data_IF_616484916176
#
_entry.id   IF_616484916176
#
_cell.length_a   1.000
_cell.length_b   1.000
_cell.length_c   1.000
_cell.angle_alpha   90.00
_cell.angle_beta   90.00
_cell.angle_gamma   90.00
#
_symmetry.space_group_name_H-M   'P 1'
#
loop_
_entity.id
_entity.type
_entity.pdbx_description
1 polymer ?
#
# COMPACT_ATOMS: atom_id res chain seq x y z
N UNK A 1 82.15 -18.26 10.92
CA UNK A 1 81.89 -17.24 11.17
C UNK A 1 80.60 -17.22 11.66
N UNK A 2 80.41 -16.80 12.91
CA UNK A 2 79.34 -16.92 14.00
C UNK A 2 78.45 -15.26 14.48
N UNK A 3 77.56 -15.24 14.03
CA UNK A 3 76.89 -13.90 15.07
C UNK A 3 75.34 -14.01 14.01
N UNK A 4 74.89 -14.20 15.64
CA UNK A 4 73.24 -13.10 16.07
C UNK A 4 73.00 -12.18 15.36
N UNK A 5 71.29 -11.93 15.52
CA UNK A 5 70.46 -12.37 16.58
C UNK A 5 68.91 -12.16 16.62
N UNK A 6 68.62 -12.67 17.06
CA UNK A 6 66.65 -12.38 17.75
C UNK A 6 65.90 -11.26 16.74
N UNK A 7 64.70 -12.72 15.63
CA UNK A 7 63.32 -12.40 16.41
C UNK A 7 62.80 -10.84 16.75
N UNK A 8 61.49 -10.37 15.92
CA UNK A 8 60.30 -10.26 16.84
C UNK A 8 58.70 -10.03 15.62
N UNK A 9 57.69 -10.54 15.92
CA UNK A 9 56.43 -10.82 14.76
C UNK A 9 55.36 -9.79 14.92
N UNK A 10 54.95 -9.18 14.33
CA UNK A 10 53.78 -9.49 14.04
C UNK A 10 52.73 -9.24 12.21
N UNK A 11 51.78 -10.20 12.21
CA UNK A 11 50.98 -10.52 11.01
C UNK A 11 49.81 -9.58 10.75
N UNK A 12 49.68 -9.58 9.31
CA UNK A 12 48.69 -10.15 9.01
C UNK A 12 48.38 -10.20 7.11
N UNK A 13 47.33 -11.01 6.83
CA UNK A 13 47.63 -11.73 5.43
C UNK A 13 47.12 -11.05 4.34
N UNK A 14 48.03 -11.07 3.17
CA UNK A 14 47.63 -10.86 1.68
C UNK A 14 46.31 -11.76 1.76
N UNK A 15 45.89 -11.51 -0.10
CA UNK A 15 45.18 -12.11 -0.26
C UNK A 15 44.37 -11.40 -1.76
N UNK A 16 44.82 -11.98 -3.22
CA UNK A 16 44.89 -11.28 -3.74
C UNK A 16 43.83 -12.28 -4.92
N UNK A 17 42.33 -11.73 -5.19
CA UNK A 17 41.95 -11.85 -6.20
C UNK A 17 41.54 -13.24 -7.01
N UNK A 18 40.23 -13.26 -6.98
CA UNK A 18 39.88 -14.10 -8.58
C UNK A 18 38.46 -14.14 -8.99
N UNK A 19 37.49 -13.58 -9.38
CA UNK A 19 36.59 -13.76 -10.24
C UNK A 19 35.91 -13.31 -11.62
N UNK A 20 35.94 -13.31 -12.56
CA UNK A 20 35.55 -13.27 -14.13
C UNK A 20 34.43 -13.21 -14.04
N UNK A 21 33.87 -12.15 -14.83
CA UNK A 21 32.28 -12.35 -16.09
C UNK A 21 32.70 -10.84 -16.53
N UNK A 22 32.66 -10.88 -17.87
CA UNK A 22 32.52 -9.50 -18.47
C UNK A 22 30.64 -9.21 -19.25
N UNK A 23 30.51 -8.20 -18.80
CA UNK A 23 29.66 -6.86 -19.13
C UNK A 23 29.65 -5.93 -18.70
N UNK A 24 29.90 -5.32 -20.31
CA UNK A 24 30.82 -3.55 -20.04
C UNK A 24 29.69 -2.87 -19.64
N UNK A 25 29.73 -2.44 -18.14
CA UNK A 25 29.23 -0.65 -17.70
C UNK A 25 30.89 0.11 -17.98
N UNK A 26 31.07 1.17 -18.46
CA UNK A 26 32.14 1.86 -18.33
C UNK A 26 32.95 2.30 -16.77
N UNK A 27 34.20 2.10 -16.36
CA UNK A 27 34.92 2.03 -15.71
C UNK A 27 34.77 3.33 -14.93
N UNK A 28 34.16 3.51 -13.89
CA UNK A 28 33.95 4.50 -12.82
C UNK A 28 34.86 4.42 -11.97
N UNK A 29 36.32 4.91 -12.69
CA UNK A 29 37.65 5.51 -11.86
C UNK A 29 37.09 6.49 -10.84
N UNK A 30 36.17 6.88 -9.97
CA UNK A 30 36.45 7.90 -8.79
C UNK A 30 36.34 7.27 -7.81
N UNK A 31 36.71 8.37 -7.22
CA UNK A 31 37.27 8.40 -5.77
C UNK A 31 35.84 8.11 -4.78
N UNK A 32 35.91 6.86 -3.67
CA UNK A 32 34.43 7.09 -3.29
C UNK A 32 34.72 7.83 -2.05
N UNK A 33 33.94 9.08 -1.91
CA UNK A 33 34.15 10.06 -0.98
C UNK A 33 32.59 9.56 0.08
N UNK A 34 32.89 9.07 1.00
CA UNK A 34 32.08 8.55 2.11
C UNK A 34 31.62 10.13 3.25
N UNK A 35 31.04 10.95 2.86
CA UNK A 35 30.49 12.38 3.66
C UNK A 35 29.58 11.62 4.88
N UNK A 36 29.70 12.02 6.00
CA UNK A 36 29.16 11.65 7.22
C UNK A 36 29.22 12.66 8.50
N UNK A 37 27.62 12.84 8.27
CA UNK A 37 26.76 13.85 8.47
C UNK A 37 26.56 13.61 9.68
N UNK A 38 26.57 15.09 10.55
CA UNK A 38 26.36 14.74 12.29
C UNK A 38 25.20 15.80 12.88
N UNK A 39 24.93 16.28 11.94
CA UNK A 39 23.35 17.22 12.86
C UNK A 39 22.91 18.31 11.24
N UNK A 40 21.97 18.25 11.09
CA UNK A 40 21.65 18.67 9.89
C UNK A 40 20.28 19.91 10.48
N UNK A 41 19.57 20.88 9.50
CA UNK A 41 18.95 21.65 9.03
C UNK A 41 18.27 21.85 7.31
N UNK A 42 17.53 22.80 6.96
CA UNK A 42 17.31 22.34 5.57
C UNK A 42 17.05 24.73 5.08
N UNK A 43 17.93 25.37 4.91
CA UNK A 43 18.29 26.43 4.26
C UNK A 43 16.96 27.13 3.14
N UNK A 44 16.99 28.18 3.34
CA UNK A 44 15.77 28.62 1.70
C UNK A 44 16.52 28.61 0.53
N UNK A 45 16.66 28.56 -0.72
CA UNK A 45 17.24 28.18 -2.34
C UNK A 45 18.14 29.40 -2.26
N UNK A 46 19.50 28.78 -2.40
CA UNK A 46 20.51 29.90 -3.21
C UNK A 46 19.93 30.17 -4.64
N UNK A 47 20.87 31.01 -5.11
CA UNK A 47 20.41 31.70 -6.35
C UNK A 47 21.00 30.31 -7.63
N UNK A 48 20.56 29.95 -8.30
CA UNK A 48 21.20 28.87 -9.26
C UNK A 48 20.86 29.23 -10.74
N UNK A 49 21.37 30.45 -11.17
CA UNK A 49 21.26 31.21 -12.35
C UNK A 49 22.66 31.02 -12.98
N UNK A 50 23.87 30.76 -11.85
CA UNK A 50 25.37 29.97 -12.22
C UNK A 50 25.48 28.78 -12.22
N UNK A 51 25.77 28.08 -13.22
CA UNK A 51 25.56 26.33 -13.56
C UNK A 51 26.37 25.87 -12.89
N UNK A 52 26.47 25.74 -11.53
CA UNK A 52 27.25 24.61 -10.27
C UNK A 52 26.02 24.05 -9.52
N UNK A 53 25.69 23.14 -10.39
CA UNK A 53 24.64 22.00 -9.57
C UNK A 53 24.96 20.11 -9.35
N UNK A 54 25.36 19.80 -7.91
CA UNK A 54 25.91 18.53 -8.19
C UNK A 54 24.42 17.86 -7.17
N UNK A 55 24.59 16.73 -7.87
CA UNK A 55 23.16 15.82 -7.21
C UNK A 55 23.73 15.02 -6.68
N UNK A 56 23.06 14.64 -5.35
CA UNK A 56 23.93 13.77 -4.14
C UNK A 56 22.41 12.97 -3.43
N UNK A 57 23.16 11.44 -3.42
CA UNK A 57 22.20 10.42 -3.59
C UNK A 57 22.55 10.31 -1.64
N UNK A 58 21.20 9.92 -0.74
CA UNK A 58 21.84 9.77 0.53
C UNK A 58 21.70 8.36 0.88
N UNK A 59 22.42 7.62 1.70
CA UNK A 59 21.88 6.37 2.29
C UNK A 59 21.81 6.66 4.09
N UNK A 60 20.64 6.96 4.70
CA UNK A 60 21.32 7.31 6.08
C UNK A 60 21.97 8.54 5.98
N UNK A 61 22.38 8.87 7.58
CA UNK A 61 23.42 10.00 7.76
C UNK A 61 24.62 10.28 6.39
N UNK A 62 24.88 9.42 5.61
CA UNK A 62 25.95 9.31 4.50
C UNK A 62 25.06 10.19 3.63
N UNK A 63 26.01 11.09 2.41
CA UNK A 63 25.82 11.20 1.07
C UNK A 63 26.98 10.82 0.55
N UNK A 64 26.62 10.59 -0.92
CA UNK A 64 27.49 9.96 -2.17
C UNK A 64 27.54 10.68 -3.35
N UNK A 65 29.05 11.11 -3.60
CA UNK A 65 28.87 12.00 -5.03
C UNK A 65 29.69 11.10 -6.01
N UNK A 66 28.65 10.67 -6.96
CA UNK A 66 29.71 9.86 -7.92
C UNK A 66 30.57 10.14 -8.86
N UNK A 67 31.11 11.59 -8.81
CA UNK A 67 31.96 12.03 -9.50
C UNK A 67 32.81 13.23 -9.13
N UNK A 68 33.61 13.14 -9.16
CA UNK A 68 34.49 14.16 -7.54
C UNK A 68 34.91 15.43 -9.09
N UNK A 69 34.92 15.33 -10.09
CA UNK A 69 35.95 15.95 -11.12
C UNK A 69 34.32 17.52 -11.31
N UNK A 70 33.21 16.89 -10.45
CA UNK A 70 32.00 17.99 -10.68
C UNK A 70 32.20 18.92 -8.96
N UNK A 71 33.34 18.71 -8.47
CA UNK A 71 33.26 19.17 -6.98
C UNK A 71 34.57 20.11 -7.22
N UNK A 72 33.82 21.48 -6.73
CA UNK A 72 34.28 23.25 -6.65
C UNK A 72 34.66 23.32 -5.36
N UNK A 73 35.75 24.27 -4.84
CA UNK A 73 35.32 24.79 -4.31
C UNK A 73 33.97 25.77 -3.89
N UNK A 74 33.44 26.18 -2.73
CA UNK A 74 32.32 27.73 -3.22
C UNK A 74 30.95 27.23 -3.74
N UNK A 75 30.50 25.53 -3.89
CA UNK A 75 29.20 25.46 -4.39
C UNK A 75 28.49 24.70 -3.58
N UNK A 76 26.69 25.03 -3.92
CA UNK A 76 26.06 24.76 -3.21
C UNK A 76 25.43 23.20 -4.01
N UNK A 77 25.17 22.17 -3.22
CA UNK A 77 25.05 20.83 -3.06
C UNK A 77 23.40 20.51 -2.77
N UNK A 78 22.69 19.92 -3.68
CA UNK A 78 21.17 19.55 -3.78
C UNK A 78 21.35 17.81 -3.60
N UNK A 79 20.54 17.95 -1.93
CA UNK A 79 20.59 16.69 -1.05
C UNK A 79 19.49 16.00 -1.74
N UNK A 80 19.38 14.77 -1.73
CA UNK A 80 18.47 14.29 -1.37
C UNK A 80 18.22 12.99 -0.77
N UNK A 81 16.96 13.03 0.23
CA UNK A 81 17.08 11.91 0.67
C UNK A 81 15.83 11.52 0.72
N UNK A 82 15.20 10.00 1.56
CA UNK A 82 14.15 9.63 1.58
C UNK A 82 12.84 10.24 2.22
N UNK A 83 13.50 11.49 3.23
CA UNK A 83 12.69 11.94 3.76
C UNK A 83 12.51 13.49 3.53
N UNK A 84 13.43 13.76 3.22
CA UNK A 84 13.69 15.47 2.55
C UNK A 84 14.34 15.43 1.09
N UNK A 85 14.05 16.95 0.89
CA UNK A 85 14.79 17.51 -0.36
C UNK A 85 15.68 18.84 0.34
N UNK A 86 17.21 19.50 0.49
CA UNK A 86 17.68 20.36 0.52
C UNK A 86 18.67 20.58 0.18
N UNK A 87 18.90 22.18 0.59
CA UNK A 87 20.59 22.22 0.13
C UNK A 87 21.50 22.41 0.84
N UNK A 88 22.97 22.02 0.56
CA UNK A 88 23.68 21.93 1.44
C UNK A 88 24.83 22.91 0.70
N UNK A 89 25.45 23.96 1.77
CA UNK A 89 26.35 24.85 1.31
C UNK A 89 27.46 24.02 1.99
N UNK A 90 28.66 23.70 1.07
CA UNK A 90 29.81 23.11 1.36
C UNK A 90 31.34 23.84 1.24
N UNK A 91 31.90 24.33 2.27
CA UNK A 91 33.71 24.11 2.11
C UNK A 91 34.32 23.01 1.94
N UNK A 92 34.30 22.81 0.68
CA UNK A 92 35.44 21.41 0.63
C UNK A 92 36.61 21.91 -0.18
N UNK A 93 37.44 21.64 0.21
CA UNK A 93 39.04 22.05 0.63
C UNK A 93 39.75 20.98 -0.22
N UNK A 94 40.34 20.89 -1.69
CA UNK A 94 41.06 19.32 -1.95
C UNK A 94 42.64 19.88 -1.63
N UNK A 95 42.67 18.73 -0.86
CA UNK A 95 43.86 18.67 -0.04
C UNK A 95 45.16 18.21 -1.14
N UNK A 96 44.27 17.27 -1.64
CA UNK A 96 45.29 16.34 -2.87
C UNK A 96 44.25 15.14 -3.61
N UNK A 97 45.05 14.78 -4.60
CA UNK A 97 43.67 13.67 -5.57
C UNK A 97 43.17 13.07 -5.34
N UNK A 98 43.34 12.82 -3.95
CA UNK A 98 42.43 11.73 -2.85
C UNK A 98 42.13 12.17 -1.66
N UNK A 99 42.07 12.78 -1.40
CA UNK A 99 41.98 14.09 -0.20
C UNK A 99 41.16 14.85 -0.05
N UNK A 100 40.21 15.17 0.69
CA UNK A 100 39.38 16.51 0.69
C UNK A 100 39.25 16.73 1.84
N UNK A 101 39.27 18.22 2.92
CA UNK A 101 38.79 18.43 4.02
C UNK A 101 37.54 19.00 3.28
N UNK A 102 36.36 18.63 4.10
CA UNK A 102 34.96 19.57 4.64
C UNK A 102 34.74 19.63 5.69
N UNK A 103 33.96 21.27 5.94
CA UNK A 103 33.58 21.52 6.97
C UNK A 103 32.03 21.78 6.49
N UNK A 104 31.27 21.36 7.08
CA UNK A 104 29.41 21.36 7.07
C UNK A 104 29.35 22.56 7.52
N UNK A 105 28.86 23.90 7.18
CA UNK A 105 28.78 25.17 7.94
C UNK A 105 27.54 25.24 7.58
N UNK A 106 26.25 25.22 8.44
CA UNK A 106 24.77 25.68 8.75
C UNK A 106 23.48 25.37 7.64
N UNK A 107 22.69 24.73 7.61
CA UNK A 107 21.02 24.56 7.44
C UNK A 107 20.18 25.49 8.84
N UNK A 108 18.92 25.65 7.97
CA UNK A 108 17.81 26.21 8.79
C UNK A 108 16.59 25.84 8.43
N UNK A 109 16.06 24.71 8.81
CA UNK A 109 15.09 23.78 8.42
C UNK A 109 13.78 24.47 7.85
N UNK A 110 13.54 24.33 6.48
CA UNK A 110 12.23 24.22 6.24
C UNK A 110 10.87 23.41 5.96
N UNK A 111 10.13 23.60 6.72
CA UNK A 111 9.05 22.27 6.28
C UNK A 111 8.10 22.32 5.24
N UNK A 112 8.75 22.05 4.34
CA UNK A 112 8.24 22.27 2.67
C UNK A 112 6.42 21.16 3.40
N UNK A 113 6.17 21.66 3.60
CA UNK A 113 4.60 20.68 3.08
C UNK A 113 4.81 19.66 1.92
N UNK A 114 4.75 18.47 2.25
CA UNK A 114 4.67 17.07 1.04
C UNK A 114 4.02 16.98 0.34
N UNK A 115 4.02 17.09 -0.94
CA UNK A 115 2.93 16.90 -1.76
C UNK A 115 3.06 16.06 -2.93
N UNK A 116 1.86 15.70 -3.13
CA UNK A 116 2.39 13.65 -4.09
C UNK A 116 2.35 14.18 -5.37
N UNK A 117 2.26 15.68 -5.85
CA UNK A 117 2.14 16.15 -7.52
C UNK A 117 3.82 16.05 -7.55
N UNK A 118 4.26 16.87 -6.40
CA UNK A 118 5.82 16.95 -6.69
C UNK A 118 7.14 15.61 -6.48
N UNK A 119 6.37 15.12 -5.62
CA UNK A 119 7.11 13.51 -5.52
C UNK A 119 6.62 12.78 -6.29
N UNK A 120 5.39 12.71 -6.74
CA UNK A 120 5.38 11.39 -7.69
C UNK A 120 4.50 11.91 -8.76
N UNK A 121 5.02 12.75 -9.59
CA UNK A 121 4.27 13.69 -10.40
C UNK A 121 3.36 12.55 -11.83
N UNK A 122 4.35 11.58 -12.12
CA UNK A 122 3.69 10.48 -13.24
C UNK A 122 2.29 9.93 -12.34
N UNK A 123 2.48 9.37 -10.80
CA UNK A 123 1.71 8.39 -10.36
C UNK A 123 0.23 9.80 -10.51
N UNK A 124 0.40 10.74 -9.87
CA UNK A 124 -0.29 11.96 -9.75
C UNK A 124 -1.27 12.09 -11.41
N UNK A 125 -0.89 12.32 -12.13
CA UNK A 125 -0.95 13.11 -13.68
C UNK A 125 -1.71 11.19 -13.77
N UNK A 126 -1.29 10.27 -13.65
CA UNK A 126 -2.06 8.94 -14.15
C UNK A 126 -3.24 8.82 -13.14
N UNK A 127 -3.14 8.79 -12.14
CA UNK A 127 -4.94 9.07 -10.83
C UNK A 127 -6.13 10.49 -11.28
N UNK A 128 -5.52 11.45 -11.83
CA UNK A 128 -6.16 12.53 -12.40
C UNK A 128 -6.54 12.21 -13.51
N UNK A 129 -5.99 12.03 -14.71
CA UNK A 129 -6.40 11.59 -16.27
C UNK A 129 -7.50 10.29 -16.16
N UNK A 130 -7.28 9.16 -15.09
CA UNK A 130 -8.69 7.89 -15.36
C UNK A 130 -9.34 8.88 -14.76
N UNK A 131 -9.70 10.08 -14.07
CA UNK A 131 -10.30 10.44 -13.43
C UNK A 131 -11.28 11.74 -13.69
N UNK A 132 -10.55 12.51 -14.73
CA UNK A 132 -10.40 13.79 -15.38
C UNK A 132 -12.47 14.17 -16.04
N UNK A 133 -13.02 13.12 -16.53
CA UNK A 133 -14.34 13.17 -16.51
C UNK A 133 -15.66 13.34 -15.50
N UNK A 134 -14.89 13.42 -14.24
CA UNK A 134 -15.66 13.82 -12.88
C UNK A 134 -15.06 14.34 -11.77
N UNK A 135 -14.04 15.14 -12.33
CA UNK A 135 -13.09 16.13 -11.32
C UNK A 135 -12.36 17.35 -12.15
N UNK A 136 -12.87 18.32 -12.22
CA UNK A 136 -11.55 19.39 -12.45
C UNK A 136 -10.49 18.91 -12.08
N UNK A 137 -9.24 19.83 -12.26
CA UNK A 137 -7.93 19.75 -11.45
C UNK A 137 -7.67 20.31 -9.99
N UNK A 138 -9.04 21.71 -9.80
CA UNK A 138 -8.89 22.04 -9.18
C UNK A 138 -9.26 21.37 -7.69
N UNK A 139 -10.53 20.36 -8.13
CA UNK A 139 -11.33 19.71 -7.34
C UNK A 139 -10.37 18.63 -6.79
N UNK A 140 -9.79 18.18 -8.09
CA UNK A 140 -8.96 16.85 -7.56
C UNK A 140 -7.47 17.12 -6.68
N UNK A 141 -6.69 18.37 -7.51
CA UNK A 141 -6.19 19.01 -5.99
C UNK A 141 -6.61 18.88 -4.50
N UNK A 142 -8.05 19.77 -4.32
CA UNK A 142 -8.28 19.95 -3.23
C UNK A 142 -8.62 18.24 -2.44
N UNK A 143 -8.79 17.35 -2.66
CA UNK A 143 -8.68 15.79 -2.42
C UNK A 143 -7.49 16.14 -1.34
N UNK A 144 -6.06 16.35 -2.06
CA UNK A 144 -4.59 16.23 -0.92
C UNK A 144 -4.36 17.54 -0.16
N UNK A 145 -5.01 18.30 -0.67
CA UNK A 145 -4.46 19.63 0.31
C UNK A 145 -5.11 19.14 2.00
N UNK A 146 -3.96 19.96 2.77
CA UNK A 146 -3.57 20.04 3.85
C UNK A 146 -4.22 18.41 4.86
N UNK A 147 -4.06 17.21 4.04
CA UNK A 147 -3.58 16.06 4.63
C UNK A 147 -2.43 16.17 5.73
N UNK A 148 -2.81 15.81 7.14
CA UNK A 148 -1.55 15.75 7.92
C UNK A 148 -0.73 14.71 7.50
N UNK A 149 -1.44 13.86 7.23
CA UNK A 149 -0.87 12.44 7.00
C UNK A 149 -0.83 11.87 5.81
N UNK A 150 0.31 13.00 4.74
CA UNK A 150 0.62 12.06 3.10
C UNK A 150 0.95 11.11 3.39
N UNK A 151 2.28 10.94 4.28
CA UNK A 151 3.08 9.97 4.57
C UNK A 151 2.36 9.19 5.04
N UNK A 152 2.64 7.10 5.05
CA UNK A 152 2.40 6.46 5.90
C UNK A 152 2.69 6.71 7.02
N UNK A 153 1.96 6.79 8.40
CA UNK A 153 2.22 7.04 9.57
C UNK A 153 1.18 5.56 10.62
N UNK A 154 1.88 5.46 12.01
CA UNK A 154 1.04 4.22 12.75
C UNK A 154 0.48 2.81 11.89
N UNK A 155 -0.57 2.89 12.74
CA UNK A 155 -1.47 1.46 11.99
C UNK A 155 -1.60 1.67 10.54
N UNK A 156 -1.49 2.77 9.31
CA UNK A 156 -1.38 2.98 8.17
C UNK A 156 0.15 2.43 7.53
N UNK A 157 1.45 2.84 8.33
CA UNK A 157 2.83 2.40 8.04
C UNK A 157 2.54 0.93 8.09
N UNK A 158 2.19 0.69 9.76
CA UNK A 158 2.48 -1.08 10.14
C UNK A 158 1.88 -1.98 9.12
N UNK A 159 0.32 -1.94 8.26
CA UNK A 159 -0.09 -2.52 7.29
C UNK A 159 0.47 -2.01 5.85
N UNK A 160 0.95 -1.14 4.84
CA UNK A 160 1.79 -1.21 4.06
C UNK A 160 2.79 -1.88 4.20
N UNK A 161 3.57 -1.73 5.10
CA UNK A 161 5.04 -2.79 5.29
C UNK A 161 4.20 -3.88 5.26
N UNK A 162 3.44 -4.76 6.12
CA UNK A 162 3.42 -5.95 6.47
C UNK A 162 2.69 -6.28 4.51
N UNK A 163 2.24 -5.52 3.84
CA UNK A 163 1.86 -5.62 2.21
C UNK A 163 2.49 -5.56 1.74
N UNK A 164 3.87 -4.66 1.98
CA UNK A 164 5.40 -4.65 0.58
C UNK A 164 5.67 -6.24 1.10
N UNK A 165 5.69 -6.39 2.51
CA UNK A 165 7.31 -7.43 2.90
C UNK A 165 7.19 -9.07 1.87
N UNK A 166 8.20 -9.29 2.04
CA UNK A 166 8.38 -10.58 1.23
C UNK A 166 8.21 -11.36 2.09
N UNK A 167 8.16 -11.24 3.25
CA UNK A 167 7.80 -12.52 4.35
C UNK A 167 6.17 -12.33 4.54
N UNK A 168 5.08 -11.71 4.06
CA UNK A 168 3.75 -11.63 4.00
C UNK A 168 3.12 -12.59 3.60
N UNK A 169 3.39 -13.46 2.76
CA UNK A 169 3.00 -14.75 2.49
C UNK A 169 3.04 -15.81 3.24
N UNK A 170 4.42 -16.11 4.16
CA UNK A 170 4.87 -16.59 5.00
C UNK A 170 3.98 -16.46 6.53
N UNK A 171 3.87 -15.21 6.53
CA UNK A 171 3.01 -14.81 8.09
C UNK A 171 1.47 -15.09 8.01
N UNK A 172 1.13 -14.60 6.60
CA UNK A 172 -0.32 -15.40 6.18
C UNK A 172 -0.58 -16.63 6.76
N UNK A 173 0.22 -17.84 6.39
CA UNK A 173 0.49 -19.11 6.12
C UNK A 173 0.62 -19.93 7.65
N UNK A 174 1.11 -18.88 8.28
CA UNK A 174 1.12 -18.97 9.78
C UNK A 174 0.09 -18.82 10.76
N UNK A 175 -0.99 -17.81 10.27
CA UNK A 175 -1.98 -17.65 10.68
C UNK A 175 -3.30 -17.89 10.38
N UNK A 176 -3.35 -18.89 9.40
CA UNK A 176 -4.26 -20.13 8.90
C UNK A 176 -4.77 -20.71 10.13
N UNK A 177 -6.33 -19.90 10.49
CA UNK A 177 -7.03 -20.42 11.47
C UNK A 177 -7.90 -21.21 10.37
N UNK A 178 -8.61 -21.90 10.55
CA UNK A 178 -9.94 -22.76 10.09
C UNK A 178 -11.13 -21.44 10.65
N UNK A 179 -11.37 -20.66 9.43
CA UNK A 179 -12.71 -20.02 10.05
C UNK A 179 -14.11 -20.54 10.61
N UNK A 180 -14.32 -21.79 9.10
CA UNK A 180 -15.44 -22.25 8.87
C UNK A 180 -16.65 -22.86 10.28
N UNK A 181 -15.79 -23.23 11.54
CA UNK A 181 -16.41 -23.63 12.73
C UNK A 181 -16.16 -22.49 13.56
N UNK A 182 -15.85 -21.09 13.08
CA UNK A 182 -15.83 -19.40 13.79
C UNK A 182 -17.51 -19.08 13.40
N UNK A 183 -17.08 -18.84 11.97
CA UNK A 183 -18.36 -18.28 11.29
C UNK A 183 -19.58 -19.11 10.94
N UNK A 184 -19.69 -20.80 10.97
CA UNK A 184 -20.83 -21.62 10.75
C UNK A 184 -20.77 -22.11 11.80
N UNK A 185 -21.60 -21.92 12.57
CA UNK A 185 -22.64 -22.78 13.84
C UNK A 185 -23.51 -21.80 14.45
N UNK A 186 -24.01 -23.26 15.35
CA UNK A 186 -25.42 -22.55 15.98
C UNK A 186 -25.78 -21.26 16.15
N UNK A 187 -25.09 -20.66 17.21
CA UNK A 187 -25.00 -19.60 16.98
C UNK A 187 -25.29 -18.17 16.33
N UNK A 188 -24.20 -18.54 15.18
CA UNK A 188 -24.38 -17.81 13.68
C UNK A 188 -25.40 -18.06 13.23
N UNK A 189 -25.87 -19.09 12.87
CA UNK A 189 -26.92 -19.65 12.20
C UNK A 189 -28.59 -18.94 13.05
N UNK A 190 -28.73 -19.22 13.98
CA UNK A 190 -29.67 -18.36 15.42
C UNK A 190 -29.62 -17.20 14.79
N UNK A 191 -28.46 -16.21 14.63
CA UNK A 191 -27.81 -14.64 14.54
C UNK A 191 -28.84 -14.43 13.34
N UNK A 192 -27.91 -15.66 12.29
CA UNK A 192 -28.83 -15.36 10.85
C UNK A 192 -30.43 -15.32 10.26
N UNK A 193 -30.70 -15.96 11.22
CA UNK A 193 -32.16 -16.12 11.54
C UNK A 193 -33.15 -14.86 12.31
N UNK A 194 -32.06 -14.53 13.54
CA UNK A 194 -32.54 -12.77 14.15
C UNK A 194 -32.89 -11.95 13.47
N UNK A 195 -31.58 -12.04 12.46
CA UNK A 195 -31.50 -10.59 11.34
C UNK A 195 -32.24 -10.95 10.15
N UNK A 196 -32.84 -11.82 9.67
CA UNK A 196 -33.70 -12.15 8.77
C UNK A 196 -34.68 -11.90 8.70
N UNK A 197 -35.63 -12.03 9.97
CA UNK A 197 -36.60 -11.35 10.36
C UNK A 197 -37.23 -9.94 10.73
N UNK A 198 -35.91 -9.50 11.25
CA UNK A 198 -35.64 -8.29 11.52
C UNK A 198 -35.67 -7.59 10.01
N UNK A 199 -34.59 -8.05 8.97
CA UNK A 199 -35.08 -7.20 7.83
C UNK A 199 -35.56 -7.54 6.92
N UNK A 200 -36.88 -8.71 6.82
CA UNK A 200 -37.39 -9.80 5.95
C UNK A 200 -38.20 -9.08 4.73
N UNK A 201 -38.32 -7.90 4.78
CA UNK A 201 -38.89 -7.31 3.63
C UNK A 201 -37.66 -6.80 2.95
N UNK A 202 -36.57 -6.70 3.22
CA UNK A 202 -35.97 -6.22 2.24
C UNK A 202 -34.67 -7.56 1.80
N UNK A 203 -34.66 -8.87 2.42
CA UNK A 203 -34.18 -9.81 2.17
C UNK A 203 -35.35 -10.66 0.75
N UNK A 204 -37.17 -10.55 1.03
CA UNK A 204 -37.71 -10.70 0.02
C UNK A 204 -37.80 -9.79 -0.94
N UNK A 205 -37.31 -8.38 -0.64
CA UNK A 205 -37.48 -7.87 -1.79
C UNK A 205 -36.29 -8.19 -2.91
N UNK A 206 -34.88 -8.37 -2.24
CA UNK A 206 -33.38 -8.56 -3.04
C UNK A 206 -33.81 -10.12 -3.81
N UNK A 207 -34.15 -10.74 -3.03
CA UNK A 207 -34.70 -12.21 -4.04
C UNK A 207 -35.59 -12.09 -5.09
N UNK A 208 -36.94 -11.21 -4.66
CA UNK A 208 -37.30 -11.07 -5.99
C UNK A 208 -37.07 -10.46 -7.28
N UNK A 209 -36.13 -9.57 -6.61
CA UNK A 209 -35.72 -8.39 -7.90
C UNK A 209 -34.56 -9.53 -8.58
N UNK A 210 -33.81 -10.44 -7.95
CA UNK A 210 -32.24 -10.63 -8.42
C UNK A 210 -32.48 -12.56 -9.00
N UNK A 211 -33.25 -13.47 -8.24
CA UNK A 211 -33.53 -14.62 -7.88
C UNK A 211 -32.22 -15.11 -7.11
N UNK A 212 -31.74 -14.31 -6.53
CA UNK A 212 -30.57 -15.12 -5.35
C UNK A 212 -31.35 -15.23 -4.26
N UNK A 213 -30.69 -16.44 -3.51
CA UNK A 213 -31.44 -16.98 -2.27
C UNK A 213 -31.15 -16.17 -1.43
N UNK A 214 -32.36 -15.89 -0.19
CA UNK A 214 -31.87 -15.02 0.94
C UNK A 214 -30.88 -15.73 1.63
N UNK A 215 -31.04 -16.95 1.59
CA UNK A 215 -29.73 -17.75 2.72
C UNK A 215 -28.29 -17.72 2.47
N UNK A 216 -28.15 -17.35 1.16
CA UNK A 216 -26.53 -17.07 -0.07
C UNK A 216 -26.39 -15.54 0.49
N UNK A 217 -27.69 -14.52 0.91
CA UNK A 217 -27.13 -12.94 0.55
C UNK A 217 -26.90 -12.65 2.40
N UNK A 218 -27.62 -14.09 3.40
CA UNK A 218 -27.24 -13.98 4.72
C UNK A 218 -25.74 -14.24 5.08
N UNK A 219 -25.32 -15.52 4.29
CA UNK A 219 -24.25 -16.43 4.42
C UNK A 219 -23.33 -15.30 4.10
N UNK A 220 -23.05 -14.79 3.02
CA UNK A 220 -21.93 -13.70 2.62
C UNK A 220 -21.60 -12.52 3.81
N UNK A 221 -23.49 -11.77 4.19
CA UNK A 221 -23.48 -10.90 4.70
C UNK A 221 -22.74 -11.25 6.57
N UNK A 222 -22.68 -12.49 7.25
CA UNK A 222 -22.17 -12.63 8.15
C UNK A 222 -20.79 -13.39 7.67
N UNK A 223 -20.43 -14.15 6.88
CA UNK A 223 -19.07 -14.05 6.69
C UNK A 223 -17.82 -12.82 6.22
N UNK A 224 -18.20 -11.73 5.84
CA UNK A 224 -17.71 -10.49 5.36
C UNK A 224 -17.80 -9.34 6.61
N UNK A 225 -18.82 -9.53 7.31
CA UNK A 225 -18.68 -8.62 8.63
C UNK A 225 -19.48 -9.20 9.97
N UNK A 226 -20.22 -10.32 9.86
CA UNK A 226 -21.24 -10.82 11.06
C UNK A 226 -22.39 -9.68 11.35
N UNK A 227 -23.06 -9.84 9.90
CA UNK A 227 -24.22 -8.63 9.98
C UNK A 227 -23.95 -7.71 10.17
N UNK A 228 -22.91 -7.31 9.52
CA UNK A 228 -22.56 -5.57 10.12
C UNK A 228 -21.55 -5.47 11.51
N UNK A 229 -21.56 -6.32 12.28
CA UNK A 229 -20.77 -6.11 13.38
C UNK A 229 -19.36 -5.24 13.14
N UNK A 230 -18.69 -5.88 12.26
CA UNK A 230 -17.09 -5.38 11.39
C UNK A 230 -16.74 -5.48 10.66
N UNK A 231 -17.59 -3.73 9.73
CA UNK A 231 -17.45 -2.81 8.84
C UNK A 231 -16.07 -2.37 8.45
N UNK A 232 -15.15 -2.62 9.63
CA UNK A 232 -13.77 -1.67 9.73
C UNK A 232 -13.23 -0.38 10.07
N UNK A 233 -12.60 0.26 10.48
CA UNK A 233 -12.02 1.33 11.02
C UNK A 233 -11.02 2.04 9.98
N UNK A 234 -10.54 1.72 9.49
CA UNK A 234 -9.41 2.44 8.61
C UNK A 234 -9.77 3.66 7.26
N UNK A 235 -9.26 4.89 7.56
CA UNK A 235 -9.86 5.53 6.12
C UNK A 235 -8.86 5.12 4.60
N UNK A 236 -10.14 4.44 4.20
CA UNK A 236 -9.67 4.13 2.82
C UNK A 236 -9.36 4.48 1.68
N UNK A 237 -9.74 5.89 1.64
CA UNK A 237 -8.40 7.18 1.17
C UNK A 237 -7.31 6.81 1.45
N UNK A 238 -7.36 7.27 2.43
CA UNK A 238 -5.58 6.73 3.05
C UNK A 238 -4.93 5.26 2.73
N UNK A 239 -5.50 4.33 2.76
CA UNK A 239 -5.16 2.94 2.34
C UNK A 239 -4.52 2.99 0.56
N UNK A 240 -5.41 3.80 0.34
CA UNK A 240 -5.39 3.42 -1.56
C UNK A 240 -4.24 4.54 -1.75
N UNK A 241 -4.11 5.67 -1.11
CA UNK A 241 -2.94 6.60 -1.09
C UNK A 241 -1.82 6.12 -0.77
N UNK A 242 -1.44 5.04 0.61
CA UNK A 242 -0.92 4.27 0.62
C UNK A 242 -0.42 3.45 -0.06
N UNK A 243 -1.08 2.36 -1.02
CA UNK A 243 -0.39 1.37 -1.42
C UNK A 243 -0.17 1.98 -2.87
N UNK A 244 -0.76 3.00 -3.67
CA UNK A 244 -0.50 3.56 -4.99
C UNK A 244 0.81 4.57 -5.15
N UNK A 245 1.04 5.51 -4.13
CA UNK A 245 1.84 6.10 -3.89
C UNK A 245 3.54 5.66 -3.44
N UNK A 246 3.04 5.25 -1.82
CA UNK A 246 4.42 5.10 -1.26
C UNK A 246 4.90 3.56 -1.08
N UNK A 247 4.02 2.56 -1.65
CA UNK A 247 4.73 1.14 -1.46
C UNK A 247 5.93 0.48 -2.48
N UNK A 248 6.44 1.50 -3.48
CA UNK A 248 7.34 1.16 -3.65
C UNK A 248 8.80 1.78 -3.16
N UNK A 249 8.62 2.16 -2.32
CA UNK A 249 9.56 3.03 -0.80
C UNK A 249 9.70 1.71 -0.33
N UNK A 250 8.64 1.10 0.59
CA UNK A 250 8.83 0.76 1.44
C UNK A 250 8.94 -0.81 1.34
N UNK A 251 8.44 -1.26 -0.48
CA UNK A 251 8.96 -2.26 -0.52
C UNK A 251 11.31 -2.36 -0.93
N UNK A 252 11.30 -0.79 -1.16
CA UNK A 252 13.33 -0.77 -1.26
C UNK A 252 13.51 -0.80 -0.19
N UNK A 253 13.30 -0.18 0.77
CA UNK A 253 13.71 -0.25 2.37
C UNK A 253 13.52 -1.42 2.83
N UNK A 254 12.62 -2.48 2.35
CA UNK A 254 12.57 -3.95 3.22
C UNK A 254 13.76 -4.60 2.28
N UNK A 255 14.34 -4.16 1.32
CA UNK A 255 15.56 -4.49 0.71
C UNK A 255 16.80 -3.97 1.23
N UNK A 256 17.01 -3.24 1.14
CA UNK A 256 17.91 -2.87 1.87
C UNK A 256 18.28 -3.31 3.20
N UNK A 257 17.63 -2.96 4.09
CA UNK A 257 17.22 -3.51 5.49
C UNK A 257 17.16 -5.15 5.48
N UNK A 258 17.36 -5.75 4.65
CA UNK A 258 17.40 -7.42 4.26
C UNK A 258 16.47 -8.44 4.62
N UNK A 259 15.34 -8.03 4.68
CA UNK A 259 14.21 -8.56 4.84
C UNK A 259 13.88 -9.65 3.16
N UNK A 260 14.41 -9.47 2.53
CA UNK A 260 14.81 -10.58 1.13
C UNK A 260 15.61 -11.78 1.98
N UNK A 261 16.36 -11.88 2.77
CA UNK A 261 17.34 -12.41 3.35
C UNK A 261 17.11 -13.36 4.10
N UNK A 262 15.59 -12.80 4.99
CA UNK A 262 15.11 -14.28 6.12
C UNK A 262 14.81 -15.33 5.89
N UNK A 263 14.44 -15.97 6.33
CA UNK A 263 14.01 -17.30 6.17
C UNK A 263 12.65 -17.16 5.72
N UNK A 264 12.19 -17.81 4.69
CA UNK A 264 10.82 -18.24 4.23
C UNK A 264 10.44 -16.56 3.45
N UNK A 265 11.36 -15.89 3.04
CA UNK A 265 10.70 -14.53 2.10
C UNK A 265 11.04 -14.95 0.65
N UNK A 266 9.75 -14.37 0.31
CA UNK A 266 9.93 -14.41 -1.23
C UNK A 266 11.02 -14.07 -1.89
N UNK A 267 11.22 -15.01 -3.28
CA UNK A 267 12.18 -14.48 -4.63
C UNK A 267 12.01 -12.81 -4.76
N UNK A 268 13.26 -11.81 -4.93
CA UNK A 268 12.86 -10.30 -4.83
C UNK A 268 11.91 -10.50 -6.27
N UNK A 269 11.81 -11.28 -7.54
CA UNK A 269 11.53 -10.98 -9.02
C UNK A 269 9.75 -11.27 -8.63
N UNK A 270 9.46 -12.23 -7.57
CA UNK A 270 8.29 -12.47 -7.27
C UNK A 270 7.49 -11.62 -6.17
N UNK A 271 8.43 -11.50 -5.51
CA UNK A 271 7.73 -9.99 -4.46
C UNK A 271 7.54 -8.55 -5.85
N UNK A 272 8.62 -8.04 -6.54
CA UNK A 272 8.29 -7.22 -7.21
C UNK A 272 6.92 -7.11 -8.52
N UNK A 273 6.56 -8.72 -8.97
CA UNK A 273 5.53 -8.90 -9.54
C UNK A 273 4.36 -8.79 -8.91
N UNK A 274 3.76 -9.26 -7.24
CA UNK A 274 3.29 -8.82 -6.77
C UNK A 274 2.83 -7.56 -6.25
N UNK A 275 3.94 -6.96 -6.01
CA UNK A 275 3.98 -5.39 -5.34
C UNK A 275 3.26 -4.50 -6.96
N UNK A 276 3.90 -5.09 -7.99
CA UNK A 276 2.90 -4.51 -9.28
C UNK A 276 1.34 -4.43 -9.31
N UNK A 277 0.83 -6.02 -8.86
CA UNK A 277 -0.27 -6.25 -8.93
C UNK A 277 -0.97 -5.80 -7.91
N UNK A 278 -0.58 -5.10 -6.99
CA UNK A 278 -0.96 -4.13 -5.68
C UNK A 278 -1.37 -2.98 -5.94
N UNK A 279 0.04 -1.93 -6.48
CA UNK A 279 -0.40 -0.89 -7.07
C UNK A 279 -1.04 -0.92 -8.32
N UNK A 280 -1.39 -2.26 -9.44
CA UNK A 280 -2.37 -2.02 -10.12
C UNK A 280 -4.04 -2.10 -9.68
N UNK A 281 -4.20 -3.12 -8.58
CA UNK A 281 -5.42 -2.92 -7.92
C UNK A 281 -5.90 -1.72 -6.89
N UNK A 282 -4.47 -0.99 -6.26
CA UNK A 282 -4.93 0.21 -5.29
C UNK A 282 -5.10 1.41 -6.69
N UNK A 283 -4.25 1.38 -7.09
CA UNK A 283 -4.74 2.48 -8.85
C UNK A 283 -6.02 2.51 -9.28
N UNK A 284 -6.30 0.93 -9.80
CA UNK A 284 -8.07 0.57 -10.08
C UNK A 284 -9.09 0.92 -8.97
N UNK A 285 -9.07 1.09 -7.75
CA UNK A 285 -9.75 1.12 -6.53
C UNK A 285 -9.73 2.52 -6.01
N UNK A 286 -8.41 3.10 -5.87
CA UNK A 286 -8.29 4.66 -5.78
C UNK A 286 -9.81 5.70 -6.51
N UNK A 287 -9.04 5.26 -8.11
CA UNK A 287 -10.11 5.68 -8.75
C UNK A 287 -11.46 5.70 -8.59
N UNK A 288 -11.74 4.41 -8.64
CA UNK A 288 -13.42 4.12 -8.20
C UNK A 288 -13.72 4.86 -6.87
N UNK A 289 -12.87 4.96 -5.81
CA UNK A 289 -13.48 5.62 -4.72
C UNK A 289 -14.10 7.19 -4.83
N UNK A 290 -13.33 7.39 -6.21
CA UNK A 290 -13.05 9.29 -6.37
C UNK A 290 -14.44 8.94 -7.05
N UNK A 291 -14.27 8.58 -8.60
CA UNK A 291 -15.72 8.63 -9.35
C UNK A 291 -16.89 7.85 -8.32
N UNK A 292 -17.12 6.98 -7.97
CA UNK A 292 -18.23 6.52 -6.56
C UNK A 292 -18.48 7.91 -6.26
N UNK A 293 -17.62 8.63 -5.62
CA UNK A 293 -17.78 9.47 -4.22
C UNK A 293 -18.37 10.45 -5.15
N UNK A 294 -17.93 11.32 -6.19
CA UNK A 294 -18.85 11.82 -7.34
C UNK A 294 -19.84 11.84 -7.59
N UNK A 295 -19.97 10.37 -8.56
CA UNK A 295 -21.62 9.97 -8.79
C UNK A 295 -22.24 10.03 -7.28
N UNK A 296 -22.23 9.29 -6.27
CA UNK A 296 -22.64 9.45 -5.20
C UNK A 296 -22.79 10.51 -4.31
N UNK A 297 -22.63 11.49 -4.67
CA UNK A 297 -22.29 12.72 -3.26
C UNK A 297 -21.71 12.57 -1.99
N UNK A 298 -20.93 12.02 -1.98
CA UNK A 298 -20.00 11.63 -0.53
C UNK A 298 -18.83 12.28 -0.40
N UNK A 299 -18.02 12.27 0.37
CA UNK A 299 -16.72 12.94 0.76
C UNK A 299 -15.33 11.61 0.49
N UNK A 300 -15.19 11.16 -0.16
CA UNK A 300 -13.95 10.07 -0.22
C UNK A 300 -12.67 9.66 0.85
N UNK A 301 -12.94 11.27 1.84
CA UNK A 301 -11.98 10.76 2.87
C UNK A 301 -12.37 10.39 3.71
N UNK A 302 -13.88 10.65 4.44
CA UNK A 302 -14.32 10.00 5.28
C UNK A 302 -14.75 8.16 5.44
N UNK A 303 -14.77 8.28 4.05
CA UNK A 303 -15.49 6.54 4.20
C UNK A 303 -14.06 5.38 4.72
N UNK A 304 -14.58 4.56 5.78
CA UNK A 304 -14.25 3.59 6.81
C UNK A 304 -13.89 2.32 6.14
N UNK A 305 -13.69 1.21 6.22
CA UNK A 305 -13.25 0.07 6.05
C UNK A 305 -12.41 -0.82 6.66
N UNK A 306 -12.27 -2.07 6.25
CA UNK A 306 -11.41 -3.00 6.36
C UNK A 306 -9.48 -1.96 6.04
N UNK A 307 -8.62 -3.08 6.92
CA UNK A 307 -7.03 -2.11 6.31
C UNK A 307 -6.75 -2.82 5.19
N UNK A 308 -8.00 -3.39 3.98
CA UNK A 308 -7.25 -3.54 2.91
C UNK A 308 -8.34 -2.67 1.97
N UNK A 309 -9.05 -1.82 2.47
CA UNK A 309 -9.63 -1.20 1.88
C UNK A 309 -11.44 -1.29 1.15
N UNK A 310 -11.53 -2.13 1.81
CA UNK A 310 -13.00 -2.98 1.50
C UNK A 310 -14.61 -2.44 2.26
N UNK A 311 -15.26 -1.89 2.29
CA UNK A 311 -15.86 -0.98 2.93
C UNK A 311 -17.40 -1.29 2.88
N UNK A 312 -18.02 -0.85 4.15
CA UNK A 312 -19.41 -1.21 4.61
C UNK A 312 -19.33 -3.05 5.29
N UNK A 313 -20.58 -2.93 5.24
CA UNK A 313 -21.17 -4.27 5.73
C UNK A 313 -20.68 -5.65 4.23
N UNK A 314 -20.77 -5.13 3.06
CA UNK A 314 -20.86 -6.45 2.28
C UNK A 314 -19.09 -6.63 1.79
N UNK A 315 -18.49 -5.76 2.60
CA UNK A 315 -16.90 -5.79 2.20
C UNK A 315 -16.84 -5.03 1.14
N UNK A 316 -17.23 -4.42 0.01
CA UNK A 316 -17.23 -3.93 -1.06
C UNK A 316 -15.43 -3.29 -1.39
N UNK A 317 -15.10 -3.51 -2.25
CA UNK A 317 -13.59 -2.97 -2.57
C UNK A 317 -14.47 -1.95 -3.48
N UNK A 318 -14.10 -0.88 -3.79
CA UNK A 318 -14.33 0.26 -4.48
C UNK A 318 -14.73 -0.14 -5.36
N UNK A 319 -13.97 -0.94 -6.34
CA UNK A 319 -13.81 -1.17 -7.70
C UNK A 319 -15.66 -1.98 -8.11
N UNK A 320 -16.27 -2.51 -6.30
CA UNK A 320 -17.38 -3.03 -6.71
C UNK A 320 -18.66 -2.31 -6.28
N UNK A 321 -18.44 -1.43 -5.89
CA UNK A 321 -19.58 0.06 -5.85
C UNK A 321 -20.14 0.28 -6.89
N UNK A 322 -20.07 0.25 -8.05
CA UNK A 322 -20.90 0.01 -9.59
C UNK A 322 -21.86 -1.02 -9.18
N UNK A 323 -22.11 -2.07 -8.02
CA UNK A 323 -23.09 -2.79 -7.75
C UNK A 323 -23.66 -2.87 -6.69
N UNK A 324 -23.16 -1.48 -5.80
CA UNK A 324 -24.36 -1.44 -4.63
C UNK A 324 -25.31 -0.17 -5.29
N UNK A 325 -26.94 -0.78 -4.70
CA UNK A 325 -27.97 -0.38 -4.96
C UNK A 325 -28.41 0.26 -3.88
N UNK A 326 -29.74 1.18 -3.77
CA UNK A 326 -30.31 1.62 -2.88
C UNK A 326 -31.39 0.74 -2.72
N UNK A 327 -31.39 0.10 -1.55
CA UNK A 327 -32.48 -1.13 -0.68
C UNK A 327 -33.82 -0.31 -0.34
N UNK A 328 -33.34 0.55 0.61
CA UNK A 328 -34.62 1.14 1.12
C UNK A 328 -35.31 2.22 0.28
N UNK A 329 -34.88 2.82 -0.98
CA UNK A 329 -35.55 3.79 -1.56
C UNK A 329 -35.17 4.88 -0.67
N UNK A 330 -34.21 5.06 -0.40
CA UNK A 330 -34.01 6.95 0.36
C UNK A 330 -33.57 8.00 -0.49
N UNK A 331 -32.90 7.43 -1.57
CA UNK A 331 -32.41 7.93 -2.88
C UNK A 331 -30.25 7.78 -2.35
N UNK A 332 -30.22 7.35 -1.80
CA UNK A 332 -28.45 7.49 -1.59
C UNK A 332 -27.88 6.02 -1.60
N UNK A 333 -27.16 5.51 -1.08
CA UNK A 333 -26.66 4.30 -1.65
C UNK A 333 -24.97 4.45 -0.11
N UNK A 334 -25.45 3.70 1.26
CA UNK A 334 -24.49 3.84 1.83
C UNK A 334 -24.38 2.23 2.16
N UNK A 335 -23.60 1.49 2.08
CA UNK A 335 -23.32 0.15 2.32
C UNK A 335 -22.81 0.25 3.95
N UNK A 336 -23.42 1.11 4.44
CA UNK A 336 -23.18 0.91 6.10
C UNK A 336 -24.27 0.70 6.40
N UNK A 337 -25.31 1.23 5.94
CA UNK A 337 -27.21 0.55 5.69
C UNK A 337 -27.31 -1.26 5.69
N UNK A 338 -28.38 -1.61 6.41
CA UNK A 338 -28.70 -3.41 6.30
C UNK A 338 -29.43 -3.09 5.31
N UNK A 339 -30.19 -2.58 4.43
CA UNK A 339 -30.85 -2.23 3.19
C UNK A 339 -29.95 -2.22 1.83
N UNK A 340 -29.17 -1.53 2.02
CA UNK A 340 -28.32 -1.51 0.77
C UNK A 340 -27.26 -2.65 0.66
N UNK A 341 -26.86 -3.23 1.93
CA UNK A 341 -25.68 -3.84 1.94
C UNK A 341 -26.28 -5.58 1.26
N UNK A 342 -27.82 -5.94 1.60
CA UNK A 342 -28.83 -7.14 1.60
C UNK A 342 -28.57 -7.11 -0.01
N UNK A 343 -29.03 -5.75 -0.47
CA UNK A 343 -29.77 -4.87 -2.07
C UNK A 343 -28.92 -5.45 -2.92
N UNK A 344 -27.55 -4.45 -2.68
CA UNK A 344 -25.89 -4.93 -3.17
C UNK A 344 -25.67 -6.24 -3.53
N UNK A 345 -25.63 -7.06 -2.29
CA UNK A 345 -25.10 -8.24 -2.56
C UNK A 345 -25.66 -9.01 -3.28
N UNK A 346 -26.75 -9.19 -3.24
CA UNK A 346 -28.13 -9.97 -4.42
C UNK A 346 -27.84 -9.45 -5.67
N UNK A 347 -27.85 -7.93 -6.15
CA UNK A 347 -27.08 -7.22 -7.01
C UNK A 347 -26.11 -7.96 -7.62
N UNK A 348 -24.85 -7.81 -6.57
CA UNK A 348 -23.40 -8.14 -7.06
C UNK A 348 -23.61 -10.32 -7.66
N UNK A 349 -24.63 -10.35 -7.11
CA UNK A 349 -24.28 -11.84 -7.18
C UNK A 349 -25.00 -12.26 -8.65
N UNK A 350 -26.22 -11.38 -8.96
CA UNK A 350 -26.76 -11.45 -10.20
C UNK A 350 -26.39 -10.45 -11.52
N UNK A 351 -25.56 -10.06 -11.49
CA UNK A 351 -24.32 -9.52 -12.17
C UNK A 351 -23.05 -10.09 -12.60
N UNK A 352 -22.78 -11.27 -11.80
CA UNK A 352 -22.00 -12.18 -11.76
C UNK A 352 -22.32 -13.79 -12.21
N UNK A 353 -23.30 -13.70 -12.66
CA UNK A 353 -24.12 -14.74 -13.26
C UNK A 353 -24.82 -15.93 -12.69
N UNK A 354 -25.03 -15.54 -11.02
CA UNK A 354 -25.32 -16.32 -9.95
C UNK A 354 -26.62 -17.72 -10.69
N UNK A 355 -27.80 -16.93 -11.47
CA UNK A 355 -28.56 -18.32 -11.90
C UNK A 355 -27.82 -19.06 -12.80
N UNK A 356 -27.14 -18.17 -14.59
CA UNK A 356 -26.85 -19.00 -15.15
C UNK A 356 -25.45 -19.48 -15.03
N UNK A 357 -24.68 -19.46 -13.85
CA UNK A 357 -23.41 -20.29 -13.90
C UNK A 357 -23.59 -21.09 -12.31
N UNK A 358 -24.61 -20.98 -11.71
CA UNK A 358 -24.85 -21.62 -10.54
C UNK A 358 -23.95 -20.73 -9.18
N UNK A 359 -24.18 -21.15 -7.86
CA UNK A 359 -23.98 -20.25 -6.46
C UNK A 359 -22.24 -20.13 -6.53
N UNK A 360 -21.65 -21.06 -6.77
CA UNK A 360 -20.20 -21.62 -6.67
C UNK A 360 -19.65 -20.63 -7.30
N UNK A 361 -20.11 -20.53 -8.84
CA UNK A 361 -19.13 -19.96 -9.38
C UNK A 361 -19.23 -17.98 -9.01
N UNK A 362 -20.68 -18.01 -8.81
CA UNK A 362 -20.41 -16.51 -8.28
C UNK A 362 -19.88 -15.97 -7.19
N UNK A 363 -20.09 -16.59 -5.90
CA UNK A 363 -19.25 -17.13 -4.99
C UNK A 363 -17.81 -16.56 -5.12
N UNK A 364 -16.92 -17.62 -5.69
CA UNK A 364 -15.60 -17.46 -6.59
C UNK A 364 -15.33 -15.73 -7.12
N UNK A 365 -16.37 -15.41 -7.62
CA UNK A 365 -16.25 -14.10 -8.11
C UNK A 365 -15.98 -13.10 -6.71
N UNK A 366 -17.40 -13.49 -5.82
CA UNK A 366 -16.97 -12.39 -4.31
C UNK A 366 -15.45 -12.60 -4.14
N UNK A 367 -15.38 -13.78 -3.97
CA UNK A 367 -14.26 -13.92 -3.00
C UNK A 367 -13.36 -15.54 -3.44
N UNK A 368 -12.82 -15.45 -3.86
CA UNK A 368 -12.07 -16.73 -5.15
C UNK A 368 -11.47 -18.19 -3.98
N UNK A 369 -11.22 -17.42 -2.60
CA UNK A 369 -10.33 -18.65 -1.92
C UNK A 369 -11.49 -19.73 -0.95
N UNK A 370 -11.13 -21.14 -1.54
CA UNK A 370 -12.03 -22.55 -1.05
C UNK A 370 -12.33 -22.36 -0.25
N UNK A 371 -11.89 -21.89 1.25
CA UNK A 371 -12.50 -21.79 2.91
C UNK A 371 -13.48 -20.72 2.84
N UNK A 372 -13.75 -19.96 1.97
CA UNK A 372 -14.60 -18.78 1.93
C UNK A 372 -16.36 -19.63 1.51
N UNK A 373 -15.62 -20.20 0.20
CA UNK A 373 -16.60 -20.64 -0.54
C UNK A 373 -17.18 -21.67 0.11
N UNK A 374 -16.40 -22.77 0.82
CA UNK A 374 -17.08 -23.76 1.65
C UNK A 374 -18.01 -23.08 2.80
N UNK A 375 -17.64 -22.08 3.34
CA UNK A 375 -17.92 -22.03 4.58
C UNK A 375 -19.36 -20.97 4.09
N UNK A 376 -19.30 -20.25 3.14
CA UNK A 376 -20.81 -19.84 2.50
C UNK A 376 -21.55 -20.66 2.03
N UNK A 377 -21.29 -21.68 1.28
CA UNK A 377 -22.20 -22.76 1.26
C UNK A 377 -23.13 -23.67 2.03
N UNK A 378 -21.41 -23.98 3.02
CA UNK A 378 -22.26 -24.67 4.66
C UNK A 378 -23.12 -24.15 5.68
N UNK A 379 -22.84 -22.56 5.62
CA UNK A 379 -23.77 -21.39 6.28
C UNK A 379 -25.19 -21.77 5.45
N UNK A 380 -25.19 -21.42 4.56
CA UNK A 380 -26.50 -21.40 3.73
C UNK A 380 -27.56 -22.21 3.58
N UNK A 381 -26.79 -23.68 3.86
CA UNK A 381 -27.51 -25.12 3.77
C UNK A 381 -27.76 -25.42 5.16
N UNK A 382 -27.18 -25.02 5.92
CA UNK A 382 -27.48 -25.14 7.51
C UNK A 382 -28.43 -24.04 7.79
N UNK A 383 -28.71 -22.67 7.49
CA UNK A 383 -29.79 -21.73 7.47
C UNK A 383 -31.08 -22.71 7.18
N UNK A 384 -30.94 -23.23 6.16
CA UNK A 384 -32.28 -23.28 5.39
C UNK A 384 -32.62 -24.79 6.05
N UNK A 385 -31.59 -25.97 6.09
CA UNK A 385 -32.26 -26.93 7.31
C UNK A 385 -33.14 -26.56 8.56
N UNK A 386 -32.24 -25.62 9.34
CA UNK A 386 -32.54 -25.21 10.39
C UNK A 386 -33.95 -24.35 9.73
N UNK A 387 -34.49 -23.82 9.29
CA UNK A 387 -35.55 -23.21 8.85
C UNK A 387 -37.11 -24.59 8.27
N UNK A 388 -36.54 -25.72 8.57
CA UNK A 388 -37.70 -26.63 7.80
C UNK A 388 -37.72 -27.20 9.28
N UNK A 389 -37.04 -27.19 9.84
CA UNK A 389 -37.19 -28.12 11.58
C UNK A 389 -37.97 -26.59 12.75
N UNK A 390 -38.18 -25.90 12.57
CA UNK A 390 -39.18 -24.52 13.46
C UNK A 390 -40.54 -24.49 12.50
#
# INVERSE_FOLDING_TARGET
>A
MIRLFKIIILTFSIFFVLYFSISATPALTGLEVIIKVKKCNLRSTPDTSKKNVVIVLSEGDKAMIFNTKLVKENLWYQVRTPMYIGWVSASLTILDEKSIDFNLSDLIYKKVSFDLNNYYPAKYFNLYQKIKNYYSEKEFNALFLNMKDIKPEGKYLEKLVFTASPLSTKKQNKQHKDWVPILVNEESIKKGKDFYEEHKQYFEYAEKETGVATSDIIAILNWESRLGKYKGEYDVFKIFTNQYFHIDEIEFELFQTGHYKKDGAMKKTDALKRIKKIKKRAFNNFSQLLIQAKIRGFDPKTVKGSWAGAIGIPQFMPASMKYAVDGDKDGNVDLNTIPDAISSVANYLKKHKYKERGREYAFRRYNPNDMYVRGVNLYSEKFLISSVLE
#
